data_IF_663670070439
#
_entry.id   IF_663670070439
#
_cell.length_a   1.000
_cell.length_b   1.000
_cell.length_c   1.000
_cell.angle_alpha   90.00
_cell.angle_beta   90.00
_cell.angle_gamma   90.00
#
_symmetry.space_group_name_H-M   'P 1'
#
loop_
_entity.id
_entity.type
_entity.pdbx_description
1 polymer ?
#
# COMPACT_ATOMS: atom_id res chain seq x y z
N UNK A 1 52.94 -56.53 -27.45
CA UNK A 1 51.95 -56.21 -27.99
C UNK A 1 50.37 -56.78 -26.87
N UNK A 2 49.85 -55.89 -27.54
CA UNK A 2 48.70 -56.55 -26.40
C UNK A 2 47.70 -56.77 -27.72
N UNK A 3 46.95 -58.36 -27.12
CA UNK A 3 46.24 -59.40 -27.71
C UNK A 3 44.91 -58.17 -28.45
N UNK A 4 44.17 -58.02 -29.40
CA UNK A 4 43.17 -57.58 -30.10
C UNK A 4 41.73 -58.32 -29.41
N UNK A 5 41.67 -59.47 -28.67
CA UNK A 5 40.83 -59.99 -27.29
C UNK A 5 40.58 -58.92 -26.99
N UNK A 6 41.73 -58.78 -25.98
CA UNK A 6 41.65 -57.29 -24.78
C UNK A 6 41.64 -56.22 -25.45
N UNK A 7 41.89 -55.50 -26.63
CA UNK A 7 41.56 -53.97 -26.83
C UNK A 7 40.12 -54.35 -27.09
N UNK A 8 39.18 -55.20 -27.80
CA UNK A 8 37.73 -55.48 -28.07
C UNK A 8 37.26 -55.23 -26.83
N UNK A 9 37.75 -55.96 -25.51
CA UNK A 9 36.79 -56.05 -24.73
C UNK A 9 36.94 -54.35 -23.68
N UNK A 10 38.01 -53.95 -23.83
CA UNK A 10 38.13 -52.50 -23.34
C UNK A 10 37.39 -51.55 -23.84
N UNK A 11 37.31 -52.11 -25.31
CA UNK A 11 36.27 -50.73 -26.12
C UNK A 11 34.81 -51.18 -25.96
N UNK A 12 34.16 -52.51 -25.70
CA UNK A 12 33.29 -52.50 -25.01
C UNK A 12 32.60 -52.13 -23.89
N UNK A 13 34.11 -51.66 -23.22
CA UNK A 13 34.00 -51.14 -21.72
C UNK A 13 33.71 -49.82 -21.60
N UNK A 14 34.39 -49.08 -22.73
CA UNK A 14 33.97 -47.81 -22.87
C UNK A 14 32.69 -47.32 -23.14
N UNK A 15 31.78 -47.91 -24.45
CA UNK A 15 30.74 -48.28 -25.31
C UNK A 15 29.76 -48.38 -23.84
N UNK A 16 29.67 -48.20 -22.90
CA UNK A 16 28.89 -48.80 -21.67
C UNK A 16 29.00 -47.67 -20.77
N UNK A 17 29.56 -46.28 -20.70
CA UNK A 17 28.85 -45.17 -20.21
C UNK A 17 28.38 -44.45 -21.33
N UNK A 18 26.75 -45.25 -21.05
CA UNK A 18 25.32 -44.78 -21.43
C UNK A 18 25.69 -43.36 -20.49
N UNK A 19 25.54 -42.18 -21.40
CA UNK A 19 25.36 -40.67 -20.92
C UNK A 19 24.22 -40.61 -20.64
N UNK A 20 24.04 -41.28 -19.21
CA UNK A 20 22.31 -40.36 -18.77
C UNK A 20 22.75 -39.14 -18.31
N UNK A 21 22.31 -38.38 -19.64
CA UNK A 21 22.05 -37.15 -19.25
C UNK A 21 21.15 -37.01 -17.99
N UNK A 22 21.64 -36.53 -17.03
CA UNK A 22 21.15 -36.68 -15.47
C UNK A 22 19.85 -35.72 -15.35
N UNK A 23 18.45 -36.72 -15.93
CA UNK A 23 17.42 -35.76 -16.29
C UNK A 23 17.23 -34.84 -14.66
N UNK A 24 17.74 -34.44 -13.60
CA UNK A 24 18.17 -34.23 -12.34
C UNK A 24 18.36 -32.59 -12.77
N UNK A 25 19.46 -32.30 -13.88
CA UNK A 25 19.83 -30.86 -13.77
C UNK A 25 19.34 -30.33 -14.41
N UNK A 26 17.79 -30.78 -15.33
CA UNK A 26 16.41 -30.37 -15.84
C UNK A 26 15.57 -30.11 -14.42
N UNK A 27 15.65 -30.93 -13.42
CA UNK A 27 14.76 -31.27 -12.53
C UNK A 27 15.26 -29.39 -11.39
N UNK A 28 16.51 -29.38 -10.92
CA UNK A 28 16.66 -28.37 -10.35
C UNK A 28 16.48 -27.15 -10.57
N UNK A 29 16.62 -26.55 -12.00
CA UNK A 29 16.11 -24.97 -12.14
C UNK A 29 14.41 -24.92 -12.01
N UNK A 30 13.87 -26.22 -12.52
CA UNK A 30 12.19 -25.77 -12.54
C UNK A 30 11.90 -26.19 -10.92
N UNK A 31 12.28 -26.97 -9.88
CA UNK A 31 12.51 -26.85 -8.60
C UNK A 31 12.44 -25.54 -8.02
N UNK A 32 13.63 -24.93 -7.83
CA UNK A 32 14.61 -23.48 -7.47
C UNK A 32 13.36 -22.37 -8.32
N UNK A 33 12.63 -22.23 -9.08
CA UNK A 33 11.52 -21.82 -9.72
C UNK A 33 10.63 -21.79 -9.26
N UNK A 34 9.91 -22.81 -8.86
CA UNK A 34 9.00 -23.36 -7.96
C UNK A 34 9.08 -22.39 -6.73
N UNK A 35 10.25 -23.07 -5.71
CA UNK A 35 10.19 -22.70 -4.33
C UNK A 35 10.66 -21.06 -4.55
N UNK A 36 11.07 -20.19 -5.82
CA UNK A 36 11.10 -19.12 -5.62
C UNK A 36 9.46 -18.45 -5.64
N UNK A 37 8.86 -18.91 -6.53
CA UNK A 37 7.20 -19.11 -6.86
C UNK A 37 6.50 -19.05 -5.29
N UNK A 38 6.89 -20.09 -4.93
CA UNK A 38 6.16 -19.27 -3.87
C UNK A 38 6.59 -18.94 -2.17
N UNK A 39 7.81 -18.51 -2.65
CA UNK A 39 8.11 -17.76 -1.70
C UNK A 39 7.93 -16.58 -1.99
N UNK A 40 7.89 -16.21 -3.25
CA UNK A 40 7.12 -14.48 -3.43
C UNK A 40 5.74 -14.58 -3.25
N UNK A 41 4.88 -15.67 -3.68
CA UNK A 41 3.62 -15.58 -3.49
C UNK A 41 3.37 -15.79 -1.76
N UNK A 42 4.49 -16.27 -1.02
CA UNK A 42 3.70 -16.18 0.29
C UNK A 42 4.43 -15.07 0.92
N UNK A 43 5.03 -14.42 0.34
CA UNK A 43 5.59 -12.97 0.82
C UNK A 43 4.69 -11.90 0.52
N UNK A 44 4.04 -12.04 -0.39
CA UNK A 44 3.45 -11.02 -1.26
C UNK A 44 1.62 -10.84 -0.14
N UNK A 45 2.01 -10.30 0.31
CA UNK A 45 0.71 -9.85 1.47
C UNK A 45 -0.80 -8.45 1.26
N UNK A 46 -0.16 -7.86 0.53
CA UNK A 46 -0.70 -6.48 0.63
C UNK A 46 -1.56 -6.09 -0.90
N UNK A 47 -0.65 -6.46 -1.96
CA UNK A 47 -0.90 -6.17 -2.59
C UNK A 47 -1.47 -7.28 -3.61
N UNK A 48 -3.04 -7.46 -4.32
CA UNK A 48 -3.34 -8.98 -5.02
C UNK A 48 -3.00 -8.63 -6.68
N UNK A 49 -2.45 -7.19 -7.30
CA UNK A 49 -1.91 -7.12 -8.57
C UNK A 49 -3.08 -7.10 -9.26
N UNK A 50 -4.29 -6.42 -8.73
CA UNK A 50 -5.46 -5.95 -9.50
C UNK A 50 -5.92 -4.95 -9.35
N UNK A 51 -6.43 -4.86 -8.04
CA UNK A 51 -6.93 -3.59 -7.04
C UNK A 51 -5.44 -2.21 -7.45
N UNK A 52 -6.32 -1.11 -7.32
CA UNK A 52 -4.94 0.02 -7.07
C UNK A 52 -4.17 -0.17 -5.65
N UNK A 53 -3.16 0.19 -5.69
CA UNK A 53 -2.37 0.07 -4.73
C UNK A 53 -1.81 2.06 -4.27
N UNK A 54 -1.45 2.17 -3.30
CA UNK A 54 -1.07 3.44 -2.77
C UNK A 54 -0.06 3.50 -1.89
N UNK A 55 1.18 4.08 -1.84
CA UNK A 55 2.27 4.22 -0.99
C UNK A 55 2.61 5.24 -0.41
N UNK A 56 3.30 5.92 0.17
CA UNK A 56 3.65 7.25 0.40
C UNK A 56 5.23 7.13 1.15
N UNK A 57 5.73 8.27 0.46
CA UNK A 57 6.99 8.79 0.60
C UNK A 57 7.40 9.66 0.99
N UNK A 58 8.87 10.25 1.37
CA UNK A 58 9.49 11.17 1.25
C UNK A 58 10.43 11.79 0.20
N UNK A 59 9.81 12.80 -0.60
CA UNK A 59 10.36 13.28 -1.54
C UNK A 59 10.96 14.70 -1.11
N UNK A 60 12.00 14.63 -1.98
CA UNK A 60 13.52 15.90 -2.25
C UNK A 60 13.14 16.33 -0.55
N UNK A 61 12.99 17.64 -0.36
CA UNK A 61 13.36 19.19 0.65
C UNK A 61 12.43 18.74 1.25
N UNK A 62 11.84 17.84 1.52
CA UNK A 62 10.47 17.71 2.36
C UNK A 62 9.30 17.56 1.91
N UNK A 63 8.89 17.69 0.20
CA UNK A 63 7.83 17.09 0.38
C UNK A 63 7.24 16.21 0.22
N UNK A 64 6.04 15.69 -0.14
CA UNK A 64 5.47 14.27 0.37
C UNK A 64 5.02 13.44 -1.16
N UNK A 65 5.35 12.17 -1.42
CA UNK A 65 4.80 11.72 -2.50
C UNK A 65 3.79 10.98 -2.19
N UNK A 66 2.99 10.73 -2.88
CA UNK A 66 1.81 9.41 -2.84
C UNK A 66 1.78 9.01 -4.25
N UNK A 67 2.61 7.62 -4.21
CA UNK A 67 2.31 7.17 -5.46
C UNK A 67 1.15 6.08 -5.83
N UNK A 68 0.36 5.91 -6.50
CA UNK A 68 -0.55 5.19 -6.88
C UNK A 68 -0.40 4.48 -7.97
N UNK A 69 -0.72 3.03 -8.00
CA UNK A 69 -0.59 2.02 -9.20
C UNK A 69 -1.75 1.43 -9.61
N UNK A 70 -1.83 1.51 -10.98
CA UNK A 70 -3.12 1.60 -10.80
C UNK A 70 -2.87 0.26 -12.50
N UNK A 71 -3.22 -1.12 -11.97
CA UNK A 71 -3.20 -2.24 -13.00
C UNK A 71 -4.09 -2.63 -13.91
N UNK A 72 -5.40 -1.76 -13.86
CA UNK A 72 -6.75 -1.60 -15.07
C UNK A 72 -5.96 -0.63 -15.97
N UNK A 73 -5.53 0.59 -15.68
CA UNK A 73 -5.21 1.37 -16.71
C UNK A 73 -3.61 1.12 -17.10
N UNK A 74 -2.98 0.24 -16.14
CA UNK A 74 -1.69 0.01 -16.77
C UNK A 74 -0.58 1.83 -16.62
N UNK A 75 -1.21 2.51 -15.33
CA UNK A 75 -0.77 3.95 -14.97
C UNK A 75 -0.11 3.88 -13.84
N UNK A 76 1.00 4.82 -13.64
CA UNK A 76 1.66 4.91 -12.18
C UNK A 76 1.38 6.41 -12.15
N UNK A 77 0.80 7.11 -11.12
CA UNK A 77 0.71 8.31 -11.12
C UNK A 77 0.99 9.07 -9.23
N UNK A 78 1.99 10.15 -9.05
CA UNK A 78 2.71 10.24 -8.30
C UNK A 78 1.61 11.87 -8.03
N UNK A 79 0.87 11.93 -6.41
CA UNK A 79 0.78 12.74 -6.10
C UNK A 79 1.73 13.40 -5.55
N UNK A 80 2.16 15.00 -5.46
CA UNK A 80 3.22 15.62 -4.63
C UNK A 80 2.21 16.82 -3.58
N UNK A 81 2.51 16.59 -2.37
CA UNK A 81 2.33 17.33 -1.48
C UNK A 81 2.97 18.07 -0.61
N UNK A 82 3.21 19.77 -1.09
CA UNK A 82 4.26 20.68 -0.65
C UNK A 82 4.46 20.33 0.63
N UNK A 83 5.60 20.31 1.64
CA UNK A 83 6.57 19.91 2.67
C UNK A 83 5.79 21.29 3.68
N UNK A 84 5.50 22.34 3.61
CA UNK A 84 4.65 23.05 3.89
C UNK A 84 3.44 23.44 4.20
N UNK A 85 2.61 22.47 3.57
CA UNK A 85 1.38 22.20 3.83
C UNK A 85 1.52 21.83 5.43
N UNK A 86 0.23 22.59 5.98
CA UNK A 86 -0.41 22.32 7.62
C UNK A 86 -1.01 21.10 7.12
N UNK A 87 -0.95 19.92 8.64
CA UNK A 87 -1.77 19.09 9.14
C UNK A 87 -1.87 18.64 10.26
N UNK A 88 -3.57 18.08 10.69
CA UNK A 88 -3.58 17.75 11.83
C UNK A 88 -2.72 16.08 11.70
N UNK A 89 -1.98 16.28 12.64
CA UNK A 89 -0.93 14.85 12.66
C UNK A 89 -1.71 13.86 13.32
N UNK A 90 -2.04 12.74 12.90
CA UNK A 90 -2.98 11.43 13.47
C UNK A 90 -2.24 11.47 14.49
N UNK A 91 -2.99 10.63 15.66
CA UNK A 91 -2.83 10.18 17.05
C UNK A 91 -2.66 11.10 17.78
N UNK A 92 -3.51 12.13 18.00
CA UNK A 92 -3.70 13.42 18.33
C UNK A 92 -2.43 14.48 18.87
N UNK A 93 -1.30 14.07 18.36
CA UNK A 93 -0.34 14.61 18.12
C UNK A 93 -0.18 16.61 17.62
N UNK A 94 -1.44 16.78 17.08
CA UNK A 94 -1.67 18.13 17.01
C UNK A 94 -1.48 18.40 16.04
N UNK A 95 -1.50 19.84 15.29
CA UNK A 95 -0.88 20.63 14.16
C UNK A 95 0.18 20.93 13.95
N UNK A 96 0.55 20.44 12.49
CA UNK A 96 2.39 20.71 12.19
C UNK A 96 2.28 20.73 10.27
N UNK A 97 3.66 21.09 10.02
CA UNK A 97 3.63 21.13 8.72
C UNK A 97 3.77 19.42 8.25
N UNK A 98 3.65 19.08 7.38
CA UNK A 98 3.64 17.66 6.80
C UNK A 98 5.35 17.46 6.76
N UNK A 99 5.94 18.39 6.54
CA UNK A 99 7.56 17.41 6.25
C UNK A 99 8.01 17.11 7.75
N UNK A 100 7.58 17.73 8.77
CA UNK A 100 7.85 16.99 10.05
C UNK A 100 7.49 15.95 10.45
N UNK A 101 6.33 15.40 9.96
CA UNK A 101 5.81 14.20 10.28
C UNK A 101 6.47 12.75 9.99
N UNK A 102 7.63 12.83 9.01
CA UNK A 102 8.03 11.42 9.08
C UNK A 102 9.23 11.47 10.41
N UNK A 103 9.78 12.75 10.88
CA UNK A 103 10.70 12.93 11.62
C UNK A 103 10.23 12.52 12.92
N UNK A 104 9.11 13.01 13.19
CA UNK A 104 8.02 12.59 14.52
C UNK A 104 7.85 11.51 14.45
N UNK A 105 7.58 10.82 14.05
CA UNK A 105 7.11 9.21 13.22
C UNK A 105 8.23 8.54 13.71
N UNK A 106 9.75 8.53 13.51
CA UNK A 106 10.91 8.04 13.58
C UNK A 106 11.13 8.50 15.01
N UNK A 107 10.74 9.71 15.92
CA UNK A 107 11.29 9.94 17.04
C UNK A 107 10.36 8.79 17.95
N UNK A 108 9.24 8.79 17.94
CA UNK A 108 8.33 8.64 18.19
C UNK A 108 8.16 6.59 18.33
N UNK A 109 9.07 5.99 17.45
CA UNK A 109 9.53 4.75 17.58
C UNK A 109 8.02 4.47 16.34
N UNK A 110 7.05 4.94 15.81
CA UNK A 110 6.28 4.60 14.68
C UNK A 110 6.43 4.47 13.25
N UNK A 111 7.66 5.00 13.00
CA UNK A 111 8.38 5.08 11.97
C UNK A 111 7.42 5.80 10.91
N UNK A 112 7.20 5.11 9.59
CA UNK A 112 6.36 6.39 8.58
C UNK A 112 4.85 5.96 8.60
N UNK A 113 4.19 4.86 9.50
CA UNK A 113 2.95 4.53 9.39
C UNK A 113 2.32 5.85 9.69
N UNK A 114 3.36 6.64 10.72
CA UNK A 114 2.47 7.63 11.18
C UNK A 114 2.31 9.14 10.03
N UNK A 115 3.09 8.99 9.19
CA UNK A 115 2.89 9.84 8.04
C UNK A 115 1.91 8.71 7.02
N UNK A 116 1.71 7.75 6.77
CA UNK A 116 0.74 7.00 5.85
C UNK A 116 -1.09 7.67 6.79
N UNK A 117 -1.06 7.35 8.07
CA UNK A 117 -2.47 7.34 8.78
C UNK A 117 -2.49 9.29 9.10
N UNK A 118 -1.16 9.75 8.77
CA UNK A 118 -1.62 11.62 8.63
C UNK A 118 -2.17 11.82 7.10
N UNK A 119 -1.80 11.18 6.42
CA UNK A 119 -2.38 10.99 4.55
C UNK A 119 -3.39 10.59 4.50
N UNK A 120 -3.85 9.91 4.83
CA UNK A 120 -5.14 8.90 5.04
C UNK A 120 -6.21 9.84 5.55
N UNK A 121 -5.95 10.53 6.55
CA UNK A 121 -6.80 11.59 7.11
C UNK A 121 -6.90 12.62 6.78
N UNK A 122 -6.16 13.43 6.42
CA UNK A 122 -6.15 14.68 5.68
C UNK A 122 -6.41 15.10 4.59
N UNK A 123 -6.24 13.95 4.19
CA UNK A 123 -6.37 13.57 2.11
C UNK A 123 -7.51 12.55 1.87
N UNK A 124 -7.85 12.18 2.62
CA UNK A 124 -8.67 10.78 2.26
C UNK A 124 -8.07 9.73 1.51
N UNK A 125 -7.08 10.06 1.04
CA UNK A 125 -5.72 9.09 0.34
C UNK A 125 -6.56 7.86 1.18
N UNK A 126 -6.29 6.57 0.37
CA UNK A 126 -6.37 4.71 1.28
C UNK A 126 -5.47 5.10 1.32
N UNK A 127 -4.44 5.24 2.18
CA UNK A 127 -2.72 5.02 2.16
C UNK A 127 -2.58 4.56 3.17
N UNK A 128 -1.57 2.60 3.79
CA UNK A 128 -0.93 2.33 4.12
C UNK A 128 0.30 1.74 4.27
N UNK A 129 0.58 1.79 3.09
CA UNK A 129 1.79 1.32 2.65
C UNK A 129 3.17 2.63 2.65
N UNK A 130 4.05 2.59 3.40
CA UNK A 130 5.26 3.46 3.50
C UNK A 130 6.40 3.28 3.01
N UNK A 131 7.48 4.14 2.83
CA UNK A 131 8.63 4.60 2.12
C UNK A 131 9.31 5.42 2.63
N UNK A 132 10.68 4.98 3.44
CA UNK A 132 11.76 6.01 3.98
C UNK A 132 12.25 6.87 2.58
N UNK A 133 12.27 6.09 1.65
CA UNK A 133 12.96 6.67 0.15
C UNK A 133 11.66 6.86 -0.63
N UNK A 134 11.49 8.00 -1.67
CA UNK A 134 11.35 7.73 -3.44
C UNK A 134 11.62 6.30 -3.43
N UNK A 135 10.30 5.87 -4.26
CA UNK A 135 11.09 4.76 -4.76
C UNK A 135 11.48 4.51 -6.14
N UNK A 136 11.05 5.34 -7.00
CA UNK A 136 11.22 5.75 -8.44
C UNK A 136 9.91 4.87 -9.12
N UNK A 137 9.26 4.71 -8.92
CA UNK A 137 8.49 4.10 -9.44
C UNK A 137 7.63 5.10 -10.75
N UNK A 138 7.25 6.18 -10.34
CA UNK A 138 6.96 7.08 -11.40
C UNK A 138 7.66 7.33 -12.71
N UNK A 139 9.59 7.26 -12.46
CA UNK A 139 10.42 7.64 -13.69
C UNK A 139 11.04 6.29 -14.19
N UNK A 140 10.27 5.35 -13.91
CA UNK A 140 10.45 4.61 -14.70
C UNK A 140 11.67 3.87 -14.91
N UNK A 141 13.12 4.67 -14.33
CA UNK A 141 14.55 4.40 -14.76
C UNK A 141 14.72 2.40 -13.67
N UNK A 142 15.05 1.77 -14.30
CA UNK A 142 14.98 0.41 -13.74
C UNK A 142 15.97 0.28 -12.45
N UNK A 143 17.21 1.02 -12.94
CA UNK A 143 17.74 1.34 -11.72
C UNK A 143 17.77 1.64 -9.68
N UNK A 144 16.95 2.67 -10.27
CA UNK A 144 15.83 3.07 -9.26
C UNK A 144 15.17 2.45 -8.52
N UNK A 145 14.22 1.44 -9.21
CA UNK A 145 13.04 0.63 -9.08
C UNK A 145 13.76 -0.78 -8.74
N UNK A 146 15.27 -1.15 -9.07
CA UNK A 146 15.78 -2.37 -8.24
C UNK A 146 16.36 -1.96 -6.96
N UNK A 147 17.13 -0.76 -6.46
CA UNK A 147 17.39 -0.13 -5.54
C UNK A 147 15.77 -0.34 -4.56
N UNK A 148 14.53 0.33 -5.08
CA UNK A 148 13.17 -0.29 -4.34
C UNK A 148 13.42 -1.79 -3.52
N UNK A 149 13.51 -2.78 -4.88
CA UNK A 149 13.33 -3.73 -4.27
C UNK A 149 14.15 -3.96 -3.62
N UNK A 150 15.50 -4.12 -3.93
CA UNK A 150 16.83 -4.63 -2.99
C UNK A 150 17.54 -3.69 -1.86
N UNK A 151 17.28 -2.68 -2.05
CA UNK A 151 17.59 -1.40 -1.02
C UNK A 151 16.37 -0.57 -0.60
N UNK A 152 15.39 -1.14 0.60
CA UNK A 152 14.35 0.07 0.22
C UNK A 152 14.80 1.04 1.31
N UNK A 153 15.86 0.68 2.26
CA UNK A 153 15.44 1.52 3.73
C UNK A 153 14.45 1.34 4.35
N UNK A 154 13.84 1.84 5.30
CA UNK A 154 12.88 2.03 6.35
C UNK A 154 11.64 1.84 5.76
N UNK A 155 10.46 0.53 5.83
CA UNK A 155 9.36 0.77 4.95
C UNK A 155 8.43 -0.91 5.55
N UNK A 156 7.13 -0.34 5.63
CA UNK A 156 6.37 -1.45 6.00
C UNK A 156 5.75 -2.64 4.87
N UNK A 157 6.66 -2.16 3.56
CA UNK A 157 5.86 -2.95 2.57
C UNK A 157 7.09 -4.47 2.51
N UNK A 158 6.47 -5.82 1.84
CA UNK A 158 6.61 -6.83 2.02
C UNK A 158 7.82 -6.53 1.42
N UNK A 159 8.76 -8.02 1.13
CA UNK A 159 9.68 -7.85 -0.06
C UNK A 159 8.88 -9.01 -1.39
N UNK A 160 7.74 -9.44 -1.77
CA UNK A 160 7.03 -9.79 -2.25
C UNK A 160 6.49 -8.55 -3.06
N UNK A 161 5.85 -7.97 -2.21
CA UNK A 161 4.77 -6.78 -2.48
C UNK A 161 6.02 -5.96 -3.63
N UNK A 162 6.86 -5.73 -2.99
CA UNK A 162 8.05 -4.76 -3.91
C UNK A 162 8.36 -5.19 -4.63
N UNK A 163 8.53 -6.15 -5.32
CA UNK A 163 8.99 -6.66 -6.30
C UNK A 163 7.99 -6.80 -7.35
N UNK A 164 6.91 -7.16 -6.78
CA UNK A 164 5.34 -6.72 -8.05
C UNK A 164 5.42 -5.51 -8.04
N UNK A 165 5.24 -4.61 -6.76
CA UNK A 165 5.34 -3.02 -7.21
C UNK A 165 6.37 -2.65 -8.82
N UNK A 166 7.23 -3.02 -8.58
CA UNK A 166 8.34 -2.82 -9.10
C UNK A 166 8.35 -3.43 -10.57
N UNK A 167 8.39 -4.25 -10.77
CA UNK A 167 7.96 -5.29 -11.92
C UNK A 167 6.65 -5.02 -12.61
N UNK A 168 5.77 -4.30 -12.37
CA UNK A 168 4.63 -3.71 -13.03
C UNK A 168 5.02 -2.08 -13.31
N UNK A 169 5.64 -1.23 -12.13
CA UNK A 169 6.25 0.03 -12.58
C UNK A 169 6.89 -0.18 -13.93
N UNK A 170 8.36 -1.24 -13.54
CA UNK A 170 8.79 -0.88 -15.45
C UNK A 170 8.39 -1.67 -16.66
N UNK A 171 6.94 -2.16 -16.29
CA UNK A 171 6.00 -2.14 -17.72
C UNK A 171 5.31 -0.99 -18.01
N UNK A 172 5.53 -0.31 -17.01
CA UNK A 172 4.41 0.81 -17.65
C UNK A 172 5.05 2.01 -18.58
N UNK A 173 4.28 2.52 -19.47
CA UNK A 173 4.81 3.43 -20.20
C UNK A 173 5.41 4.37 -19.83
N UNK A 174 6.22 5.64 -20.78
CA UNK A 174 6.28 6.98 -20.10
C UNK A 174 4.97 7.48 -19.77
N UNK A 175 4.38 7.91 -21.16
CA UNK A 175 3.06 8.23 -21.59
C UNK A 175 1.84 8.28 -20.05
N UNK A 176 1.78 7.14 -19.78
CA UNK A 176 1.15 6.19 -18.55
C UNK A 176 1.90 7.00 -16.95
N UNK A 177 2.71 7.80 -17.09
CA UNK A 177 3.07 8.24 -15.91
C UNK A 177 3.12 9.79 -15.93
N UNK A 178 2.27 10.27 -14.56
CA UNK A 178 1.66 10.72 -14.03
C UNK A 178 2.53 11.97 -12.91
N UNK A 179 2.64 12.77 -12.78
CA UNK A 179 3.22 13.63 -11.54
C UNK A 179 2.45 14.93 -11.49
N UNK A 180 1.65 15.01 -10.28
CA UNK A 180 0.34 16.14 -10.09
C UNK A 180 0.90 16.51 -8.53
N UNK A 181 1.38 18.00 -9.09
CA UNK A 181 1.74 18.77 -8.11
C UNK A 181 0.39 19.50 -7.15
N UNK A 182 0.36 19.17 -5.59
CA UNK A 182 -1.08 19.29 -5.39
C UNK A 182 -0.82 20.75 -4.66
N UNK A 183 0.36 21.45 -4.67
CA UNK A 183 0.70 23.05 -4.82
C UNK A 183 0.14 23.96 -5.69
N UNK A 184 0.06 23.47 -6.91
CA UNK A 184 -0.39 24.26 -8.37
C UNK A 184 -1.56 24.07 -8.65
N UNK A 185 -2.12 22.71 -7.95
CA UNK A 185 -3.64 22.53 -8.04
C UNK A 185 -4.86 23.68 -7.33
N UNK A 186 -5.97 23.35 -7.36
CA UNK A 186 -7.07 23.85 -6.45
C UNK A 186 -7.45 23.27 -5.19
N UNK A 187 -6.45 22.34 -5.03
CA UNK A 187 -6.75 20.97 -3.99
C UNK A 187 -5.99 22.04 -2.05
N UNK A 188 -5.26 23.14 -2.53
CA UNK A 188 -4.05 23.36 -1.57
C UNK A 188 -4.43 24.88 -1.57
N UNK A 189 -5.29 25.77 -0.71
CA UNK A 189 -5.11 27.28 -0.78
C UNK A 189 -3.57 27.38 0.27
N UNK A 190 -2.78 28.24 -0.84
CA UNK A 190 -2.03 28.92 -0.12
C UNK A 190 -2.05 29.76 1.33
N UNK A 191 -2.03 30.18 2.19
CA UNK A 191 -2.30 30.68 3.15
C UNK A 191 -1.37 31.21 4.23
N UNK A 192 -1.63 32.27 5.15
CA UNK A 192 -0.46 32.79 6.69
C UNK A 192 -1.27 31.41 7.52
N UNK A 193 -0.32 30.55 8.04
CA UNK A 193 -0.60 29.39 8.73
C UNK A 193 -0.60 29.74 10.36
N UNK A 194 -0.76 29.28 11.68
CA UNK A 194 -0.74 29.49 12.85
C UNK A 194 0.50 29.63 13.32
N UNK A 195 1.44 29.79 12.65
CA UNK A 195 2.76 29.82 13.11
C UNK A 195 3.12 31.37 12.72
N UNK A 196 2.41 31.81 11.45
CA UNK A 196 2.33 33.65 10.56
C UNK A 196 2.90 32.90 9.64
N UNK A 197 3.89 32.04 9.17
CA UNK A 197 4.68 31.97 7.97
C UNK A 197 3.54 31.69 6.67
N UNK A 198 4.05 31.79 5.71
CA UNK A 198 3.07 31.10 4.37
C UNK A 198 3.20 29.85 4.53
N UNK A 199 2.17 29.13 4.08
CA UNK A 199 2.03 27.71 3.37
C UNK A 199 0.66 27.31 3.25
N UNK A 200 0.42 25.93 2.66
CA UNK A 200 -0.67 25.63 2.42
C UNK A 200 -1.44 25.08 3.19
N UNK A 201 -2.42 24.72 3.09
CA UNK A 201 -4.03 24.73 3.77
C UNK A 201 -5.11 23.86 2.49
N UNK A 202 -5.45 22.36 3.17
CA UNK A 202 -6.66 21.73 2.58
C UNK A 202 -7.71 22.76 2.47
N UNK A 203 -8.30 22.99 1.19
CA UNK A 203 -9.02 23.79 1.00
C UNK A 203 -10.60 23.07 0.38
N UNK A 204 -11.94 23.01 1.19
CA UNK A 204 -12.74 22.77 0.97
C UNK A 204 -12.68 20.78 0.96
N UNK A 205 -13.67 20.46 0.38
CA UNK A 205 -13.54 18.82 0.15
C UNK A 205 -12.68 17.60 -0.71
N UNK A 206 -12.45 17.11 -0.31
CA UNK A 206 -11.93 16.45 -1.70
C UNK A 206 -12.43 16.05 -2.71
N UNK A 207 -11.71 17.00 -4.14
CA UNK A 207 -12.63 16.76 -5.18
C UNK A 207 -12.39 15.31 -5.61
N UNK A 208 -13.52 15.35 -6.42
CA UNK A 208 -14.20 13.92 -6.83
C UNK A 208 -13.34 13.36 -7.52
N UNK A 209 -12.50 14.36 -8.48
CA UNK A 209 -11.34 14.10 -8.94
C UNK A 209 -9.87 13.35 -8.49
N UNK A 210 -10.08 13.95 -7.54
CA UNK A 210 -8.81 12.94 -6.59
C UNK A 210 -9.41 11.31 -5.92
N UNK A 211 -10.70 11.46 -6.18
CA UNK A 211 -11.32 10.12 -5.84
C UNK A 211 -10.95 9.02 -6.76
N UNK A 212 -10.89 9.26 -8.31
CA UNK A 212 -11.21 8.56 -9.69
C UNK A 212 -9.44 7.85 -9.04
N UNK A 213 -8.05 8.73 -8.25
CA UNK A 213 -6.98 8.11 -8.36
C UNK A 213 -6.78 6.83 -7.67
N UNK A 214 -7.94 7.05 -6.47
CA UNK A 214 -7.96 5.73 -5.26
C UNK A 214 -9.04 5.06 -5.10
N UNK A 215 -10.38 5.13 -6.22
CA UNK A 215 -11.10 4.26 -6.02
C UNK A 215 -10.76 2.94 -6.36
N UNK A 216 -10.77 1.95 -6.20
CA UNK A 216 -10.54 0.86 -6.31
C UNK A 216 -11.16 0.18 -7.44
N UNK A 217 -10.83 -0.54 -8.81
CA UNK A 217 -11.26 -0.79 -9.73
C UNK A 217 -12.23 -2.40 -9.25
N UNK A 218 -11.60 -3.41 -8.89
CA UNK A 218 -12.77 -4.14 -8.44
C UNK A 218 -14.01 -3.95 -7.33
N UNK A 219 -13.87 -2.98 -6.59
CA UNK A 219 -14.87 -2.57 -5.52
C UNK A 219 -15.80 -1.35 -5.75
N UNK A 220 -14.92 -0.66 -6.99
CA UNK A 220 -16.35 0.51 -7.66
C UNK A 220 -17.45 -0.67 -8.40
N UNK A 221 -17.27 -1.46 -9.04
CA UNK A 221 -17.99 -2.03 -9.35
C UNK A 221 -19.52 -2.86 -8.88
N UNK A 222 -18.82 -3.57 -7.67
CA UNK A 222 -19.81 -4.03 -6.95
C UNK A 222 -20.32 -3.62 -5.65
N UNK A 223 -20.17 -2.10 -5.70
CA UNK A 223 -21.16 -1.47 -4.37
C UNK A 223 -21.17 -2.07 -2.87
N UNK A 224 -19.82 -2.19 -2.40
CA UNK A 224 -19.64 -2.94 -1.17
C UNK A 224 -20.53 -1.95 -0.12
N UNK A 225 -21.60 -2.71 0.29
CA UNK A 225 -22.39 -2.48 1.49
C UNK A 225 -21.44 -1.94 2.65
N UNK A 226 -21.59 -0.64 3.30
CA UNK A 226 -20.29 -0.81 4.63
C UNK A 226 -21.62 -0.17 6.16
N UNK A 227 -21.33 -1.07 6.81
CA UNK A 227 -22.07 -0.43 8.45
C UNK A 227 -20.81 -0.18 9.17
N UNK A 228 -21.12 1.55 9.54
CA UNK A 228 -20.21 1.81 10.65
C UNK A 228 -20.55 1.62 11.98
N UNK A 229 -20.09 1.33 12.99
CA UNK A 229 -20.71 1.45 14.00
C UNK A 229 -19.59 2.25 14.68
N UNK A 230 -20.39 3.31 15.35
CA UNK A 230 -19.45 4.36 16.35
C UNK A 230 -19.44 4.20 17.54
N UNK A 231 -18.71 3.63 18.32
CA UNK A 231 -18.72 3.67 20.31
C UNK A 231 -17.19 4.50 20.55
N UNK A 232 -16.97 5.24 19.62
CA UNK A 232 -15.63 6.06 19.92
C UNK A 232 -16.10 7.25 20.74
N UNK A 233 -17.07 7.57 20.94
CA UNK A 233 -17.69 9.18 21.28
C UNK A 233 -16.68 9.78 21.16
N UNK A 234 -16.20 10.18 19.92
CA UNK A 234 -15.97 11.22 19.59
C UNK A 234 -16.34 11.63 18.08
N UNK A 235 -16.63 13.19 17.97
CA UNK A 235 -17.81 13.78 17.49
C UNK A 235 -16.39 13.42 15.89
N UNK A 236 -17.35 13.28 14.68
CA UNK A 236 -16.52 13.55 13.17
C UNK A 236 -15.58 12.45 12.86
N UNK A 237 -15.38 10.76 13.75
CA UNK A 237 -14.40 10.09 13.29
C UNK A 237 -14.77 9.26 12.27
N UNK A 238 -16.55 8.74 12.61
CA UNK A 238 -16.99 8.03 11.44
C UNK A 238 -17.73 8.27 10.53
N UNK A 239 -18.03 9.83 10.24
CA UNK A 239 -17.58 10.69 8.99
C UNK A 239 -16.87 10.38 8.15
N UNK A 240 -15.47 10.59 8.91
CA UNK A 240 -14.18 10.72 8.14
C UNK A 240 -13.84 9.41 7.57
N UNK A 241 -13.95 8.64 8.49
CA UNK A 241 -13.90 7.19 8.64
C UNK A 241 -14.82 6.65 7.41
N UNK A 242 -16.13 6.65 7.10
CA UNK A 242 -17.24 7.01 6.00
C UNK A 242 -16.73 8.00 4.52
N UNK A 243 -16.18 8.90 5.09
CA UNK A 243 -15.60 9.50 3.56
C UNK A 243 -14.59 8.80 2.74
N UNK A 244 -13.48 8.28 2.94
CA UNK A 244 -12.13 7.35 2.77
C UNK A 244 -12.93 6.11 2.40
N UNK A 245 -14.09 5.47 2.89
CA UNK A 245 -14.32 4.53 2.57
C UNK A 245 -15.09 4.26 1.37
N UNK A 246 -16.07 5.80 0.45
CA UNK A 246 -16.44 6.21 -0.06
C UNK A 246 -15.44 6.48 -1.63
N UNK A 247 -14.14 7.17 -1.15
CA UNK A 247 -12.98 7.40 -1.96
C UNK A 247 -12.40 5.81 -2.16
N UNK A 248 -12.59 4.57 -1.44
CA UNK A 248 -12.54 3.34 -1.90
C UNK A 248 -13.22 2.63 -2.84
N UNK A 249 -14.64 3.43 -3.12
CA UNK A 249 -15.39 3.12 -3.71
C UNK A 249 -16.48 2.12 -2.67
N UNK A 250 -16.55 2.04 -1.41
CA UNK A 250 -17.68 1.29 -0.32
C UNK A 250 -19.31 2.90 -0.47
N UNK A 251 -19.92 2.09 -0.41
CA UNK A 251 -21.17 2.51 -0.30
C UNK A 251 -21.59 2.98 1.01
N UNK A 252 -21.02 3.57 2.31
CA UNK A 252 -21.70 3.55 3.50
C UNK A 252 -23.38 3.57 3.55
N UNK A 253 -23.80 2.75 4.21
CA UNK A 253 -25.34 2.42 4.13
C UNK A 253 -26.04 2.80 5.45
N UNK A 254 -24.73 3.33 6.66
CA UNK A 254 -26.17 3.14 7.91
C UNK A 254 -24.10 3.40 8.76
N UNK A 255 -24.79 4.71 9.66
CA UNK A 255 -23.50 5.00 10.72
C UNK A 255 -24.02 5.24 12.11
N UNK A 256 -24.60 3.73 13.17
CA UNK A 256 -24.87 3.66 13.94
C UNK A 256 -23.93 4.15 14.86
N UNK A 257 -24.75 5.49 16.20
CA UNK A 257 -23.61 6.29 17.05
C UNK A 257 -24.18 5.35 18.20
N UNK A 258 -23.83 4.25 19.14
CA UNK A 258 -23.62 3.43 20.58
C UNK A 258 -23.22 4.55 21.34
N UNK A 259 -23.57 4.45 22.74
CA UNK A 259 -23.37 4.72 24.13
C UNK A 259 -21.59 4.57 24.28
N UNK A 260 -20.77 4.84 24.80
CA UNK A 260 -19.01 4.40 24.85
C UNK A 260 -18.97 3.35 25.86
N UNK A 261 -19.20 2.46 25.35
CA UNK A 261 -18.93 0.98 26.04
C UNK A 261 -17.49 0.36 26.02
N UNK A 262 -17.03 0.08 25.81
CA UNK A 262 -15.22 -0.27 25.37
C UNK A 262 -14.14 0.21 25.31
N UNK A 263 -13.36 -0.02 25.70
CA UNK A 263 -12.49 0.34 25.00
C UNK A 263 -11.40 -0.72 24.68
N UNK A 264 -12.17 -0.72 23.26
CA UNK A 264 -11.89 -1.82 22.17
C UNK A 264 -11.29 -0.25 21.13
N UNK A 265 -10.30 -0.85 20.31
CA UNK A 265 -10.03 -0.29 19.17
C UNK A 265 -10.80 -0.70 17.92
N UNK A 266 -10.53 -1.13 16.97
CA UNK A 266 -11.33 -1.25 16.03
C UNK A 266 -12.00 -2.94 15.42
N UNK A 267 -12.48 -3.16 14.92
CA UNK A 267 -12.87 -4.82 14.32
C UNK A 267 -13.89 -4.47 12.89
N UNK A 268 -13.03 -5.47 12.07
CA UNK A 268 -13.73 -5.27 10.85
C UNK A 268 -14.38 -6.76 10.43
N UNK A 269 -15.39 -6.91 9.90
CA UNK A 269 -16.34 -8.41 9.80
C UNK A 269 -17.03 -8.16 8.71
N UNK A 270 -17.51 -9.01 7.89
CA UNK A 270 -17.96 -8.92 6.86
C UNK A 270 -18.00 -9.72 5.57
N UNK A 271 -18.97 -10.22 4.80
CA UNK A 271 -19.68 -11.17 3.88
C UNK A 271 -18.14 -11.14 2.68
N UNK A 272 -17.44 -9.96 2.16
CA UNK A 272 -16.58 -9.84 1.14
C UNK A 272 -15.08 -10.14 2.01
N UNK A 273 -14.48 -11.14 2.13
CA UNK A 273 -13.19 -11.18 2.69
C UNK A 273 -12.42 -10.45 2.23
N UNK A 274 -11.94 -10.16 1.03
CA UNK A 274 -11.06 -9.28 0.63
C UNK A 274 -11.32 -7.80 0.51
N UNK A 275 -12.47 -7.43 0.66
CA UNK A 275 -13.01 -6.38 1.60
C UNK A 275 -12.21 -5.97 2.86
N UNK A 276 -12.70 -7.05 3.86
CA UNK A 276 -11.86 -7.31 5.00
C UNK A 276 -10.78 -7.22 5.28
N UNK A 277 -10.12 -8.06 4.22
CA UNK A 277 -8.88 -7.72 4.68
C UNK A 277 -7.89 -6.72 4.42
N UNK A 278 -8.63 -5.79 2.98
CA UNK A 278 -8.18 -4.30 2.88
C UNK A 278 -8.27 -3.17 3.64
N UNK A 279 -9.59 -2.88 4.24
CA UNK A 279 -9.88 -2.74 5.26
C UNK A 279 -9.54 -2.63 7.27
N UNK A 280 -8.94 -4.31 7.14
CA UNK A 280 -8.56 -4.37 8.28
C UNK A 280 -6.56 -3.60 8.10
N UNK A 281 -6.33 -4.36 6.71
CA UNK A 281 -4.94 -3.53 6.62
C UNK A 281 -5.03 -1.77 6.62
N UNK A 282 -5.68 -0.94 5.97
CA UNK A 282 -5.70 -0.20 6.06
C UNK A 282 -6.00 0.92 7.23
N UNK A 283 -7.14 0.41 7.94
CA UNK A 283 -7.19 0.93 9.27
C UNK A 283 -6.53 0.54 10.58
N UNK A 284 -5.64 -0.67 10.05
CA UNK A 284 -4.66 -1.65 11.60
C UNK A 284 -5.57 -2.43 12.62
N UNK A 285 -6.67 -2.52 11.63
CA UNK A 285 -8.22 -2.69 12.60
C UNK A 285 -7.95 -4.94 12.49
N UNK A 286 -8.99 -5.39 14.16
CA UNK A 286 -9.06 -6.61 13.87
C UNK A 286 -9.87 -7.03 12.91
N UNK A 287 -9.70 -8.50 12.43
CA UNK A 287 -10.54 -8.81 11.84
C UNK A 287 -11.66 -10.04 12.79
N UNK A 288 -12.77 -9.31 12.86
CA UNK A 288 -13.56 -10.43 13.60
C UNK A 288 -14.45 -11.28 13.06
N UNK A 289 -15.51 -12.30 13.56
CA UNK A 289 -15.60 -13.38 13.34
C UNK A 289 -17.41 -13.54 13.29
N UNK A 290 -18.25 -12.25 13.35
CA UNK A 290 -19.32 -12.10 14.11
C UNK A 290 -19.81 -12.15 12.69
N UNK A 291 -21.27 -12.88 12.74
CA UNK A 291 -22.49 -12.62 11.81
C UNK A 291 -22.87 -11.53 11.38
N UNK A 292 -22.84 -10.75 10.28
CA UNK A 292 -23.53 -9.96 9.87
C UNK A 292 -24.01 -9.77 8.23
N UNK A 293 -24.92 -9.26 8.31
CA UNK A 293 -25.53 -8.94 6.26
C UNK A 293 -24.67 -8.13 5.63
N UNK A 294 -23.98 -7.37 6.11
CA UNK A 294 -23.40 -6.33 5.22
C UNK A 294 -22.41 -6.74 4.60
N UNK A 295 -21.38 -6.43 3.34
CA UNK A 295 -20.29 -6.67 2.68
C UNK A 295 -19.28 -6.60 3.76
N UNK A 296 -19.49 -5.09 4.36
CA UNK A 296 -18.41 -4.84 5.35
C UNK A 296 -19.11 -4.43 6.75
N UNK A 297 -18.72 -4.59 7.50
CA UNK A 297 -19.00 -3.89 9.14
C UNK A 297 -17.88 -3.29 9.89
N UNK A 298 -18.41 -2.32 10.06
CA UNK A 298 -17.05 -1.71 10.83
C UNK A 298 -17.18 -1.23 11.99
N UNK A 299 -16.51 -1.95 12.90
CA UNK A 299 -17.00 -1.77 14.57
C UNK A 299 -15.79 -0.70 15.12
N UNK A 300 -15.86 0.65 15.90
CA UNK A 300 -15.13 1.62 16.37
C UNK A 300 -15.29 1.65 17.61
N UNK A 301 -14.23 1.78 18.63
CA UNK A 301 -14.26 1.98 20.46
C UNK A 301 -12.89 2.66 20.21
N UNK A 302 -12.70 3.52 21.67
CA UNK A 302 -12.32 4.88 22.36
C UNK A 302 -10.94 4.59 21.57
N UNK A 303 -10.32 3.33 21.58
CA UNK A 303 -8.83 3.10 21.50
C UNK A 303 -8.59 3.80 19.61
N UNK A 304 -9.83 3.42 19.09
CA UNK A 304 -9.09 3.97 17.37
C UNK A 304 -9.59 5.52 17.50
N UNK A 305 -10.15 6.13 18.34
CA UNK A 305 -10.20 7.19 18.64
C UNK A 305 -8.62 8.34 18.54
N UNK A 306 -8.13 7.39 19.67
CA UNK A 306 -6.58 7.71 19.86
C UNK A 306 -5.55 7.79 19.18
N UNK A 307 -6.13 7.26 17.94
CA UNK A 307 -4.93 6.91 16.73
C UNK A 307 -5.23 7.38 15.68
N UNK A 308 -6.38 7.50 15.55
CA UNK A 308 -7.09 8.30 14.04
C UNK A 308 -6.94 9.75 14.09
#
# INVERSE_FOLDING_TARGET
MKSARRQAIADRKKKKEKHSFPLFKFFIPIALAAVLYLFLRANTHVWNGKDKVSLVFREGVGNIGVTVLDPVLSEVTTLIIPGDTQVDIARNYGTFRIKNVWQLGVNEKIGGSLLAETVTQNFLFPVFLWNSKSPGLDEGEAGRILNFIFLPGQTNISFGDRLRMGFFAMGVQELDRSKIDLGKSQFLDKKKLNDGEPGYVISGPVSQRLTVYFSDNETGDQNIRVNITDATGTSGISEKLGEILQVIGGKVVSIDKKSVSEDSDCVVTGLNYEAVKKISNLFSCKVGSDKTSFDLDIRMGREFAKRF
#
